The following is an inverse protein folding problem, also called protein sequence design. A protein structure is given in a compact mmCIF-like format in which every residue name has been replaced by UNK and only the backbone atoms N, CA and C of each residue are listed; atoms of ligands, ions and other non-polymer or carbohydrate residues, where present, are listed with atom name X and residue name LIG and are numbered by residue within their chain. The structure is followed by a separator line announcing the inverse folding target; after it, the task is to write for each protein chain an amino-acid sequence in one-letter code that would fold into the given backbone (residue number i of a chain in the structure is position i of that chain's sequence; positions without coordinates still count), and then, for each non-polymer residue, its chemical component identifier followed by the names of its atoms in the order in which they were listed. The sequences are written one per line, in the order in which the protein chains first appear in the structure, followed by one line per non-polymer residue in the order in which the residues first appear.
data_IF_120947961958
#
_entry.id   IF_120947961958
#
_cell.length_a   1.000
_cell.length_b   1.000
_cell.length_c   1.000
_cell.angle_alpha   90.00
_cell.angle_beta   90.00
_cell.angle_gamma   90.00
#
_symmetry.space_group_name_H-M   'P 1'
#
loop_
_entity.id
_entity.type
_entity.pdbx_description
1 polymer ?
#
# COMPACT_ATOMS: atom_id res chain seq x y z
N UNK A 1 19.44 17.17 11.37
CA UNK A 1 19.77 17.21 10.23
C UNK A 1 18.70 16.20 9.30
N UNK A 2 17.63 16.59 9.17
CA UNK A 2 16.63 15.78 8.19
C UNK A 2 17.81 14.84 6.94
N UNK A 3 17.38 13.70 6.84
CA UNK A 3 18.32 12.65 5.72
C UNK A 3 17.45 13.49 4.10
N UNK A 4 17.05 14.22 4.31
CA UNK A 4 16.48 14.68 2.65
C UNK A 4 17.58 14.36 1.68
N UNK A 5 17.56 13.06 0.93
CA UNK A 5 18.24 12.34 -0.27
C UNK A 5 17.03 11.05 -0.56
N UNK A 6 16.05 10.91 -0.68
CA UNK A 6 14.75 9.97 -1.10
C UNK A 6 15.36 10.18 -3.07
N UNK A 7 16.43 10.77 -3.47
CA UNK A 7 17.01 10.77 -4.36
C UNK A 7 17.86 10.07 -4.91
N UNK A 8 16.64 8.48 -5.07
CA UNK A 8 17.14 7.47 -6.44
C UNK A 8 16.36 6.85 -6.96
N UNK A 9 15.01 6.65 -6.65
CA UNK A 9 14.77 5.26 -6.50
C UNK A 9 13.18 4.17 -6.94
N UNK A 10 11.78 5.14 -6.95
CA UNK A 10 11.28 4.68 -8.14
C UNK A 10 11.60 4.81 -9.41
N UNK A 11 12.89 5.84 -9.07
CA UNK A 11 13.81 6.62 -10.54
C UNK A 11 14.49 6.15 -10.91
N UNK A 12 14.55 5.71 -12.47
CA UNK A 12 13.74 6.48 -13.27
C UNK A 12 12.52 6.47 -13.31
N UNK A 13 11.38 6.15 -12.78
CA UNK A 13 10.08 5.74 -12.70
C UNK A 13 9.95 4.88 -13.50
N UNK A 14 10.61 3.71 -13.59
CA UNK A 14 10.73 3.26 -14.75
C UNK A 14 11.20 3.84 -15.65
N UNK A 15 12.74 4.06 -16.49
CA UNK A 15 13.57 4.91 -17.19
C UNK A 15 12.90 4.80 -18.65
N UNK A 16 12.02 4.44 -18.80
CA UNK A 16 11.28 4.24 -20.26
C UNK A 16 10.48 3.48 -19.52
N UNK A 17 9.29 3.87 -20.04
CA UNK A 17 7.90 3.03 -20.02
C UNK A 17 8.03 1.80 -21.00
N UNK A 18 9.16 2.01 -21.86
CA UNK A 18 9.85 1.26 -22.60
C UNK A 18 10.49 1.45 -23.93
N UNK A 19 11.50 1.21 -24.06
CA UNK A 19 12.31 0.86 -25.72
C UNK A 19 13.28 -0.43 -25.40
N UNK A 20 13.77 -1.71 -26.00
CA UNK A 20 14.63 -2.08 -25.86
C UNK A 20 15.37 -2.21 -26.44
N UNK A 21 17.14 -2.23 -26.64
CA UNK A 21 18.38 -2.02 -27.45
C UNK A 21 19.33 -0.84 -27.47
N UNK A 22 19.24 -0.28 -26.39
CA UNK A 22 21.05 0.36 -26.83
C UNK A 22 21.88 0.97 -25.16
N UNK A 23 22.32 0.37 -24.71
CA UNK A 23 23.28 1.19 -23.62
C UNK A 23 23.98 2.63 -24.11
N UNK A 24 22.93 3.78 -23.13
CA UNK A 24 22.90 5.15 -23.07
C UNK A 24 23.19 5.48 -21.26
N UNK A 25 24.49 5.84 -21.33
CA UNK A 25 24.95 6.32 -19.84
C UNK A 25 24.04 8.40 -19.97
N UNK A 26 23.43 8.51 -18.41
CA UNK A 26 23.10 10.12 -18.34
C UNK A 26 24.05 10.46 -18.76
N UNK A 27 23.72 11.79 -18.97
CA UNK A 27 25.03 13.50 -19.19
C UNK A 27 25.95 13.41 -18.37
N UNK A 28 27.08 13.66 -19.06
CA UNK A 28 28.44 14.16 -17.80
C UNK A 28 28.23 14.80 -17.00
N UNK A 29 27.28 16.15 -17.12
CA UNK A 29 27.28 17.08 -16.64
C UNK A 29 26.13 17.09 -15.10
N UNK A 30 25.40 16.11 -15.45
CA UNK A 30 24.76 15.57 -14.25
C UNK A 30 25.80 14.99 -13.01
N UNK A 31 26.53 14.67 -13.21
CA UNK A 31 27.83 13.57 -12.15
C UNK A 31 28.25 14.95 -11.48
N UNK A 32 28.56 16.04 -11.80
CA UNK A 32 29.12 16.91 -11.02
C UNK A 32 28.51 17.88 -9.97
N UNK A 33 27.57 17.50 -9.32
CA UNK A 33 26.68 18.38 -8.57
C UNK A 33 26.24 17.50 -7.56
N UNK A 34 26.77 16.05 -6.90
CA UNK A 34 26.55 15.85 -5.68
C UNK A 34 27.74 15.11 -5.15
N UNK A 35 27.84 15.97 -3.94
CA UNK A 35 29.18 15.29 -2.77
C UNK A 35 28.67 14.13 -1.89
N UNK A 36 29.24 13.10 -2.49
CA UNK A 36 28.78 12.02 -1.30
C UNK A 36 28.61 10.99 -2.26
N UNK A 37 29.93 9.97 -1.85
CA UNK A 37 29.73 8.24 -2.80
C UNK A 37 28.21 7.72 -2.13
N UNK A 38 28.48 6.80 -3.36
CA UNK A 38 27.49 5.97 -3.66
C UNK A 38 27.32 5.26 -2.65
N UNK A 39 27.64 4.78 -1.57
CA UNK A 39 27.32 3.79 -0.61
C UNK A 39 26.76 4.14 0.57
N UNK A 40 26.03 5.44 0.69
CA UNK A 40 25.67 5.79 1.95
C UNK A 40 23.91 6.17 1.77
N UNK A 41 23.29 5.53 0.53
CA UNK A 41 22.32 5.58 0.53
C UNK A 41 21.23 4.43 0.85
N UNK A 42 20.08 4.44 1.53
CA UNK A 42 19.54 3.22 1.10
C UNK A 42 18.94 2.86 0.26
N UNK A 43 18.30 2.02 -0.33
CA UNK A 43 18.06 1.44 -1.17
C UNK A 43 15.90 1.75 -1.42
N UNK A 44 15.79 2.55 -2.33
CA UNK A 44 14.21 2.42 -2.63
C UNK A 44 13.80 1.78 -3.97
N UNK A 45 14.44 1.21 -4.44
CA UNK A 45 14.44 0.22 -5.75
C UNK A 45 13.31 -0.93 -5.59
N UNK A 46 12.35 -1.40 -6.67
CA UNK A 46 10.69 -1.74 -6.60
C UNK A 46 11.14 -3.51 -6.01
N UNK A 47 12.03 -3.78 -5.94
CA UNK A 47 12.33 -5.25 -4.86
C UNK A 47 12.29 -4.70 -3.34
N UNK A 48 12.90 -3.57 -3.36
CA UNK A 48 13.10 -2.85 -2.13
C UNK A 48 11.64 -3.08 -1.04
N UNK A 49 10.57 -2.21 -2.22
CA UNK A 49 9.38 -2.12 -2.23
C UNK A 49 8.83 -2.43 -2.15
N UNK A 50 8.62 -3.91 -2.50
CA UNK A 50 7.96 -5.31 -2.14
C UNK A 50 8.39 -6.19 -0.87
N UNK A 51 9.44 -6.00 -1.01
CA UNK A 51 10.19 -6.78 0.40
C UNK A 51 9.71 -5.87 1.58
N UNK A 52 9.10 -4.88 1.82
CA UNK A 52 9.00 -4.01 2.57
C UNK A 52 7.42 -4.52 2.64
N UNK A 53 6.75 -4.11 1.57
CA UNK A 53 5.40 -4.24 1.42
C UNK A 53 4.88 -5.76 1.96
N UNK A 54 5.99 -6.98 1.94
CA UNK A 54 5.57 -8.37 2.17
C UNK A 54 5.39 -8.42 3.26
N UNK A 55 6.99 -7.68 4.20
CA UNK A 55 6.93 -7.95 5.22
C UNK A 55 5.62 -7.40 6.18
N UNK A 56 5.60 -5.89 5.47
CA UNK A 56 4.49 -5.02 6.37
C UNK A 56 2.53 -5.81 6.17
N UNK A 57 2.39 -6.59 5.46
CA UNK A 57 1.59 -7.43 4.90
C UNK A 57 1.12 -8.72 6.05
N UNK A 58 2.72 -9.56 5.94
CA UNK A 58 2.29 -10.32 6.87
C UNK A 58 2.16 -10.20 8.06
N UNK A 59 3.29 -9.11 8.50
CA UNK A 59 2.12 -8.16 10.12
C UNK A 59 0.75 -7.96 10.14
N UNK A 60 0.28 -7.30 9.02
CA UNK A 60 -0.77 -6.96 9.14
C UNK A 60 -1.76 -8.43 9.25
N UNK A 61 -1.32 -9.14 8.83
CA UNK A 61 -2.06 -10.68 8.67
C UNK A 61 -1.78 -11.69 10.12
N UNK A 62 -0.31 -11.31 10.29
CA UNK A 62 -0.04 -12.36 11.46
C UNK A 62 -0.12 -13.69 10.73
N UNK A 63 0.13 -13.60 9.23
CA UNK A 63 0.57 -14.58 8.41
C UNK A 63 1.94 -14.56 7.92
N UNK A 64 3.06 -15.42 8.79
CA UNK A 64 4.37 -15.24 7.57
C UNK A 64 4.40 -16.41 6.73
N UNK A 65 4.13 -15.97 5.69
CA UNK A 65 3.98 -16.86 4.79
C UNK A 65 4.86 -16.75 3.73
N UNK A 66 6.09 -17.40 3.28
CA UNK A 66 7.26 -16.71 2.42
C UNK A 66 6.86 -17.22 1.21
N UNK A 67 6.84 -16.49 0.39
CA UNK A 67 6.28 -16.78 -1.09
C UNK A 67 7.40 -16.25 -2.23
N UNK A 68 7.46 -16.17 -3.51
CA UNK A 68 8.00 -15.52 -4.37
C UNK A 68 7.22 -14.59 -4.89
N UNK A 69 7.31 -13.55 -4.88
CA UNK A 69 6.34 -12.01 -5.75
C UNK A 69 6.99 -11.66 -6.96
N UNK A 70 6.33 -11.75 -7.58
CA UNK A 70 6.48 -10.79 -9.21
C UNK A 70 6.41 -9.61 -9.57
N UNK A 71 6.98 -8.88 -9.61
CA UNK A 71 6.07 -7.28 -10.83
C UNK A 71 6.87 -7.68 -12.24
N UNK A 72 5.44 -7.08 -12.71
CA UNK A 72 6.19 -7.14 -13.95
C UNK A 72 5.36 -5.60 -14.65
N UNK A 73 5.68 -5.09 -15.38
CA UNK A 73 5.34 -3.61 -15.80
C UNK A 73 5.35 -3.63 -17.45
N UNK A 74 3.97 -3.64 -18.21
CA UNK A 74 3.53 -3.31 -18.72
C UNK A 74 2.55 -2.79 -19.31
N UNK A 75 1.83 -2.67 -20.77
CA UNK A 75 1.25 -1.91 -20.93
C UNK A 75 -0.15 -2.61 -21.30
N UNK A 76 -0.79 -2.34 -20.09
CA UNK A 76 -2.11 -2.67 -19.98
C UNK A 76 -3.03 -1.12 -19.34
N UNK A 77 -4.42 -1.79 -19.62
CA UNK A 77 -5.27 -0.52 -19.28
C UNK A 77 -5.65 -0.76 -17.26
N UNK A 78 -5.80 0.22 -16.78
CA UNK A 78 -6.23 0.32 -15.87
C UNK A 78 -5.07 0.35 -14.92
N UNK A 79 -5.28 0.51 -13.78
CA UNK A 79 -3.51 0.81 -12.75
C UNK A 79 -2.75 -0.33 -12.35
N UNK A 80 -3.34 -1.33 -12.00
CA UNK A 80 -2.36 -3.07 -11.34
C UNK A 80 -3.55 -3.96 -11.59
N UNK A 81 -2.82 -5.04 -11.11
CA UNK A 81 -4.02 -6.20 -10.77
C UNK A 81 -2.69 -7.83 -10.40
N UNK A 82 -3.37 -8.29 -9.20
CA UNK A 82 -3.28 -9.22 -9.15
C UNK A 82 -3.21 -10.82 -9.50
N UNK A 83 -2.45 -11.67 -9.48
CA UNK A 83 -2.89 -12.78 -9.78
C UNK A 83 -1.92 -14.21 -9.64
N UNK A 84 -2.21 -14.65 -8.51
CA UNK A 84 -1.48 -15.59 -8.03
C UNK A 84 -0.65 -14.80 -6.98
N UNK A 85 0.91 -15.24 -7.60
CA UNK A 85 1.88 -14.37 -6.62
C UNK A 85 2.55 -13.50 -8.02
N UNK A 86 2.00 -13.30 -9.16
CA UNK A 86 2.61 -11.76 -9.81
C UNK A 86 1.50 -10.62 -10.05
N UNK A 87 2.22 -9.46 -9.59
CA UNK A 87 1.89 -7.78 -9.69
C UNK A 87 1.95 -7.65 -10.78
N UNK A 88 1.11 -7.11 -11.50
CA UNK A 88 0.99 -6.53 -12.81
C UNK A 88 1.04 -4.93 -12.69
N UNK A 89 1.61 -4.09 -12.90
CA UNK A 89 1.64 -2.36 -12.81
C UNK A 89 1.55 -1.95 -14.10
N UNK A 90 0.46 -1.26 -14.94
CA UNK A 90 0.02 -0.26 -15.61
C UNK A 90 1.25 0.94 -16.08
N UNK A 91 1.95 0.05 -16.98
CA UNK A 91 3.14 0.89 -17.43
C UNK A 91 2.62 2.50 -18.18
N UNK A 92 1.32 2.25 -18.56
CA UNK A 92 0.24 3.69 -18.98
C UNK A 92 0.61 4.44 -17.79
N UNK A 93 0.11 3.91 -16.42
CA UNK A 93 -0.73 4.72 -15.30
C UNK A 93 0.54 5.61 -14.66
N UNK A 94 1.90 4.66 -14.75
CA UNK A 94 2.88 4.80 -14.74
C UNK A 94 3.46 6.38 -15.11
N UNK A 95 3.22 6.23 -16.65
CA UNK A 95 3.62 7.20 -17.58
C UNK A 95 2.66 8.13 -17.58
N UNK A 96 0.94 8.42 -17.04
CA UNK A 96 0.41 9.48 -17.16
C UNK A 96 0.43 10.07 -16.10
N UNK A 97 1.14 10.13 -15.09
CA UNK A 97 1.17 10.79 -14.31
C UNK A 97 1.32 12.18 -13.89
N UNK A 98 0.44 13.22 -14.45
CA UNK A 98 0.75 14.59 -14.91
C UNK A 98 0.89 16.02 -14.24
N UNK A 99 1.55 15.23 -12.72
CA UNK A 99 1.90 16.80 -11.90
C UNK A 99 2.87 17.13 -12.15
N UNK A 100 3.25 18.37 -11.35
CA UNK A 100 5.05 18.84 -11.92
C UNK A 100 5.34 17.96 -11.02
N UNK A 101 6.01 16.87 -12.19
CA UNK A 101 7.28 15.98 -11.97
C UNK A 101 8.40 16.54 -11.95
N UNK A 102 8.56 18.11 -12.74
CA UNK A 102 9.51 18.88 -12.87
C UNK A 102 10.15 19.71 -10.96
N UNK A 103 9.27 19.14 -10.34
CA UNK A 103 9.56 19.58 -8.87
C UNK A 103 9.60 18.33 -8.19
N UNK A 104 10.84 18.28 -6.91
CA UNK A 104 10.84 17.66 -6.21
C UNK A 104 9.51 17.37 -5.35
N UNK A 105 8.80 17.77 -5.12
CA UNK A 105 7.51 17.52 -4.50
C UNK A 105 6.35 16.62 -5.72
N UNK A 106 6.32 16.95 -6.37
CA UNK A 106 5.90 16.30 -7.46
C UNK A 106 6.48 14.93 -7.82
N UNK A 107 7.57 15.05 -7.96
CA UNK A 107 8.69 13.30 -7.85
C UNK A 107 8.11 12.54 -6.78
N UNK A 108 7.83 13.22 -5.31
CA UNK A 108 7.87 12.59 -3.98
C UNK A 108 6.36 11.93 -4.38
N UNK A 109 5.47 12.54 -4.58
CA UNK A 109 3.95 12.61 -4.24
C UNK A 109 3.81 11.23 -5.57
N UNK A 110 4.38 11.28 -6.84
CA UNK A 110 4.40 10.06 -7.70
C UNK A 110 4.61 8.80 -7.63
N UNK A 111 6.13 8.98 -6.79
CA UNK A 111 6.33 7.83 -5.81
C UNK A 111 6.09 7.31 -4.78
N UNK A 112 5.28 8.10 -3.99
CA UNK A 112 4.54 7.75 -3.00
C UNK A 112 3.26 6.75 -3.42
N UNK A 113 2.31 7.73 -4.97
CA UNK A 113 1.02 6.76 -5.23
C UNK A 113 1.63 5.28 -5.72
N UNK A 114 2.95 5.47 -6.48
CA UNK A 114 3.19 3.96 -7.16
C UNK A 114 3.06 2.72 -5.96
N UNK A 115 4.35 3.63 -5.10
CA UNK A 115 4.76 2.20 -3.76
C UNK A 115 3.09 2.25 -2.99
N UNK A 116 2.49 3.02 -2.76
CA UNK A 116 0.84 2.97 -2.45
C UNK A 116 0.38 1.75 -3.14
N UNK A 117 0.23 1.86 -4.42
CA UNK A 117 -0.58 0.55 -5.20
C UNK A 117 0.43 -0.62 -5.39
N UNK A 118 1.45 -0.31 -5.00
CA UNK A 118 2.22 -1.92 -4.47
C UNK A 118 1.93 -2.36 -3.48
N UNK A 119 1.54 -1.95 -2.38
CA UNK A 119 1.21 -2.11 -0.83
C UNK A 119 -0.12 -2.85 -1.31
N UNK A 120 -1.14 -2.30 -2.21
CA UNK A 120 -2.52 -3.10 -2.23
C UNK A 120 -2.21 -3.93 -2.97
N UNK A 121 -1.65 -3.92 -4.07
CA UNK A 121 -1.36 -5.49 -5.32
C UNK A 121 -0.87 -6.66 -4.07
N UNK A 122 0.54 -5.96 -3.70
CA UNK A 122 0.85 -6.78 -2.34
C UNK A 122 -0.43 -7.47 -1.48
N UNK A 123 -0.63 -6.73 -0.76
CA UNK A 123 -1.88 -7.61 -0.11
C UNK A 123 -2.70 -8.57 -0.99
N UNK A 124 -2.81 -8.71 -1.74
CA UNK A 124 -3.75 -9.70 -2.77
C UNK A 124 -3.15 -11.35 -2.56
N UNK A 125 -1.81 -11.06 -2.78
CA UNK A 125 -1.03 -12.14 -2.81
C UNK A 125 -1.50 -12.81 -1.35
N UNK A 126 -1.19 -12.76 -0.14
CA UNK A 126 -1.14 -13.13 1.31
C UNK A 126 -3.09 -13.35 1.45
N UNK A 127 -3.97 -12.25 0.55
CA UNK A 127 -4.92 -12.12 1.48
C UNK A 127 -6.15 -13.31 1.10
N UNK A 128 -7.01 -14.27 1.89
CA UNK A 128 -7.44 -15.39 1.56
C UNK A 128 -8.99 -14.20 0.94
N UNK A 129 -9.73 -14.93 0.10
CA UNK A 129 -10.72 -14.45 -0.86
C UNK A 129 -12.19 -15.06 -0.39
N UNK A 130 -12.13 -15.76 0.66
CA UNK A 130 -13.22 -16.81 1.41
C UNK A 130 -14.17 -17.81 0.53
N UNK A 131 -12.58 -18.31 -0.12
CA UNK A 131 -12.85 -19.39 -1.41
C UNK A 131 -14.03 -18.72 -2.64
N UNK A 132 -13.47 -17.39 -2.65
CA UNK A 132 -14.55 -16.86 -3.46
C UNK A 132 -15.94 -15.91 -3.00
N UNK A 133 -16.20 -16.59 -1.67
CA UNK A 133 -17.52 -15.77 -1.32
C UNK A 133 -17.40 -14.41 -0.28
N UNK A 134 -16.14 -14.25 -0.24
CA UNK A 134 -15.72 -12.86 0.24
C UNK A 134 -16.02 -11.55 -1.06
N UNK A 135 -17.09 -10.46 -0.94
CA UNK A 135 -17.58 -9.56 -1.88
C UNK A 135 -16.16 -8.68 -2.24
N UNK A 136 -16.28 -8.34 -3.34
CA UNK A 136 -15.65 -7.60 -4.05
C UNK A 136 -14.70 -6.31 -3.64
N UNK A 137 -15.62 -5.54 -2.53
CA UNK A 137 -15.46 -4.51 -1.80
C UNK A 137 -14.70 -4.61 -0.65
N UNK A 138 -14.88 -5.56 0.09
CA UNK A 138 -14.41 -6.19 1.20
C UNK A 138 -13.10 -7.10 0.87
N UNK A 139 -12.60 -7.70 -0.47
CA UNK A 139 -11.33 -7.57 -0.92
C UNK A 139 -10.99 -6.40 -1.49
N UNK A 140 -11.11 -5.49 -1.82
CA UNK A 140 -10.51 -4.62 -2.15
C UNK A 140 -10.24 -3.24 -1.21
N UNK A 141 -11.22 -3.60 -0.13
CA UNK A 141 -11.29 -2.87 1.22
C UNK A 141 -9.93 -3.11 2.22
N UNK A 142 -9.70 -4.46 2.20
CA UNK A 142 -8.37 -5.19 3.20
C UNK A 142 -7.76 -4.81 2.43
N UNK A 143 -6.98 -4.56 1.01
CA UNK A 143 -6.13 -4.26 0.41
C UNK A 143 -5.89 -2.63 0.47
N UNK A 144 -6.82 -1.71 0.21
CA UNK A 144 -6.85 -0.54 0.28
C UNK A 144 -6.43 -0.12 2.28
N UNK A 145 -6.95 -0.93 3.24
CA UNK A 145 -6.60 -0.67 4.42
C UNK A 145 -4.74 -1.02 5.22
N UNK A 146 -4.13 -2.13 3.70
CA UNK A 146 -2.83 -2.01 4.31
C UNK A 146 -2.08 -1.01 3.85
N UNK A 147 -2.70 -0.31 2.62
CA UNK A 147 -2.31 0.92 1.82
C UNK A 147 -2.13 1.82 3.05
N UNK A 148 -3.68 1.90 3.69
CA UNK A 148 -3.94 3.10 4.90
C UNK A 148 -2.99 2.75 5.76
N UNK A 149 -2.49 1.81 6.76
CA UNK A 149 -1.88 1.74 7.87
C UNK A 149 -0.48 1.88 7.60
N UNK A 150 0.22 1.49 5.99
CA UNK A 150 0.99 2.02 5.73
C UNK A 150 1.47 3.24 5.34
N UNK A 151 0.58 4.21 5.33
CA UNK A 151 0.78 5.67 5.72
C UNK A 151 0.97 6.24 3.87
N UNK A 152 0.27 5.58 2.86
CA UNK A 152 0.41 5.75 1.35
C UNK A 152 -1.28 6.28 1.10
N UNK A 153 -2.38 6.32 2.26
CA UNK A 153 -3.27 6.79 1.31
C UNK A 153 -3.07 8.50 0.55
N UNK A 154 -3.30 8.59 -0.74
CA UNK A 154 -3.88 9.39 -1.52
C UNK A 154 -4.19 10.64 -0.40
N UNK A 155 -4.28 12.19 -0.83
CA UNK A 155 -4.97 13.17 -0.40
C UNK A 155 -6.45 12.76 -0.28
N UNK A 156 -7.12 12.70 -1.99
CA UNK A 156 -7.77 12.33 -2.23
C UNK A 156 -8.56 11.33 -2.17
N UNK A 157 -8.43 10.59 -1.34
CA UNK A 157 -9.39 9.00 -0.25
C UNK A 157 -9.91 10.01 0.72
N UNK A 158 -11.30 9.46 0.55
CA UNK A 158 -12.59 10.03 1.70
C UNK A 158 -12.39 10.02 3.19
N UNK A 159 -12.84 10.98 3.51
CA UNK A 159 -12.60 11.24 4.47
C UNK A 159 -13.14 9.63 5.88
N UNK A 160 -12.74 9.52 6.92
CA UNK A 160 -13.37 8.25 7.90
C UNK A 160 -15.01 9.23 8.10
N UNK A 161 -16.17 8.49 8.05
CA UNK A 161 -17.70 8.61 7.87
C UNK A 161 -18.08 8.81 6.83
N UNK A 162 -17.09 8.74 5.41
CA UNK A 162 -17.80 8.93 4.18
C UNK A 162 -18.18 7.32 3.60
N UNK A 163 -18.92 7.79 2.65
CA UNK A 163 -19.22 6.50 2.04
C UNK A 163 -20.66 6.27 2.71
N UNK A 164 -21.47 4.89 1.61
CA UNK A 164 -22.69 4.54 1.55
C UNK A 164 -23.05 3.49 2.36
N UNK A 165 -21.94 2.55 2.37
CA UNK A 165 -22.22 1.10 2.53
C UNK A 165 -20.39 0.76 3.29
N UNK A 166 -20.68 -0.46 3.84
CA UNK A 166 -19.17 -0.91 4.60
C UNK A 166 -18.46 -1.62 3.21
N UNK A 167 -19.35 -2.41 2.32
CA UNK A 167 -18.65 -3.38 1.61
C UNK A 167 -18.45 -2.13 -0.42
N UNK A 168 -18.31 -0.67 -0.11
CA UNK A 168 -18.05 -0.34 -1.14
C UNK A 168 -16.74 -0.31 -2.08
N UNK A 169 -16.13 -1.00 -1.10
CA UNK A 169 -14.69 -0.79 -1.80
C UNK A 169 -13.75 0.01 -1.02
N UNK A 170 -12.05 0.05 -1.47
CA UNK A 170 -11.38 0.97 -1.60
C UNK A 170 -11.22 1.65 -0.58
N UNK A 171 -11.03 2.50 -0.45
CA UNK A 171 -10.67 3.85 0.36
C UNK A 171 -12.20 3.79 1.70
N UNK A 172 -13.11 3.68 1.30
CA UNK A 172 -14.53 3.41 1.93
C UNK A 172 -14.74 2.48 3.19
N UNK A 173 -14.51 1.27 2.75
CA UNK A 173 -13.99 0.21 3.19
C UNK A 173 -12.92 0.01 4.12
N UNK A 174 -11.59 0.84 3.49
CA UNK A 174 -10.28 0.36 4.37
C UNK A 174 -10.67 1.50 5.60
N UNK A 175 -11.47 2.48 5.45
CA UNK A 175 -11.56 3.34 6.68
C UNK A 175 -12.90 2.57 8.17
N UNK A 176 -13.30 1.96 7.53
CA UNK A 176 -14.53 1.23 8.04
C UNK A 176 -13.52 0.08 8.83
N UNK A 177 -12.84 -0.49 8.07
CA UNK A 177 -11.41 -1.80 9.08
C UNK A 177 -10.74 -0.93 9.99
N UNK A 178 -10.12 0.37 9.61
CA UNK A 178 -9.46 0.66 10.62
C UNK A 178 -10.35 1.37 11.75
N UNK A 179 -11.69 1.37 11.53
CA UNK A 179 -12.27 1.77 12.88
C UNK A 179 -12.57 0.60 13.39
N UNK A 180 -13.24 -0.50 12.71
CA UNK A 180 -12.59 -1.77 13.49
C UNK A 180 -12.18 -2.15 14.15
N UNK A 181 -10.26 -2.27 13.60
CA UNK A 181 -9.21 -2.29 13.98
C UNK A 181 -8.94 -1.57 15.18
N UNK A 182 -9.45 -0.86 15.72
CA UNK A 182 -9.22 0.48 16.91
C UNK A 182 -10.19 0.08 17.77
N UNK A 183 -11.26 -0.21 17.39
CA UNK A 183 -11.94 -1.42 18.00
C UNK A 183 -11.51 -2.68 19.20
N UNK A 184 -10.51 -3.53 17.97
CA UNK A 184 -9.83 -4.12 18.43
C UNK A 184 -8.70 -4.92 17.59
N UNK A 185 -7.43 -3.94 18.50
CA UNK A 185 -6.22 -4.27 17.48
C UNK A 185 -5.93 -5.80 17.22
N UNK A 186 -5.46 -5.72 15.39
CA UNK A 186 -5.81 -6.86 15.07
C UNK A 186 -7.08 -7.80 14.21
N UNK A 187 -7.94 -6.82 14.25
CA UNK A 187 -8.90 -7.18 13.46
C UNK A 187 -9.32 -7.70 12.26
N UNK A 188 -8.42 -6.92 11.48
CA UNK A 188 -8.16 -7.03 9.67
C UNK A 188 -7.21 -8.75 9.85
N UNK A 189 -6.22 -9.06 10.43
CA UNK A 189 -5.74 -10.13 10.93
C UNK A 189 -6.63 -11.08 11.01
N UNK A 190 -7.81 -10.93 12.25
CA UNK A 190 -8.45 -12.33 12.49
C UNK A 190 -9.60 -12.04 11.66
N UNK A 191 -9.84 -11.68 10.45
CA UNK A 191 -10.83 -11.37 9.64
C UNK A 191 -10.24 -12.44 8.47
N UNK A 192 -9.17 -11.90 8.28
CA UNK A 192 -8.01 -12.16 7.24
C UNK A 192 -7.81 -13.98 7.50
N UNK A 193 -7.94 -14.31 8.12
CA UNK A 193 -7.06 -15.46 9.22
C UNK A 193 -8.81 -16.63 9.11
N UNK A 194 -10.05 -16.13 9.50
CA UNK A 194 -11.39 -16.33 9.18
C UNK A 194 -11.65 -16.53 7.68
N UNK A 195 -10.90 -15.72 6.50
CA UNK A 195 -11.26 -16.08 5.38
C UNK A 195 -11.28 -17.31 4.62
N UNK A 196 -9.64 -18.09 5.44
CA UNK A 196 -9.50 -19.38 4.79
C UNK A 196 -10.24 -19.86 3.95
N UNK A 197 -11.21 -20.57 4.53
CA UNK A 197 -12.24 -21.71 4.27
C UNK A 197 -13.37 -21.20 3.95
N UNK A 198 -13.88 -19.78 4.00
CA UNK A 198 -15.15 -19.52 3.57
C UNK A 198 -15.34 -18.39 4.14
N UNK A 199 -16.51 -17.30 3.55
CA UNK A 199 -16.77 -16.09 4.29
C UNK A 199 -18.04 -15.69 4.13
N UNK A 200 -18.44 -15.33 5.59
CA UNK A 200 -19.79 -14.98 6.06
C UNK A 200 -19.65 -13.32 6.82
N UNK A 201 -20.37 -12.78 6.71
CA UNK A 201 -20.57 -11.06 7.15
C UNK A 201 -20.66 -11.66 8.84
N UNK A 202 -21.13 -12.75 9.37
CA UNK A 202 -20.90 -13.14 10.26
C UNK A 202 -19.63 -13.11 11.47
N UNK A 203 -18.48 -13.14 10.42
CA UNK A 203 -17.20 -13.01 10.94
C UNK A 203 -17.14 -11.93 11.74
N UNK A 204 -17.45 -10.36 11.45
CA UNK A 204 -17.67 -9.12 12.06
C UNK A 204 -18.12 -9.56 13.32
N UNK A 205 -19.51 -10.52 13.45
CA UNK A 205 -20.23 -10.14 15.13
C UNK A 205 -18.98 -11.20 15.75
N UNK A 206 -18.61 -12.38 15.21
CA UNK A 206 -17.36 -13.32 16.06
C UNK A 206 -16.49 -12.61 16.58
N UNK A 207 -15.92 -11.66 15.61
CA UNK A 207 -14.74 -10.96 16.45
C UNK A 207 -14.59 -9.71 17.47
N UNK A 208 -15.56 -8.89 16.92
CA UNK A 208 -15.97 -7.87 17.79
C UNK A 208 -16.98 -7.82 18.53
N UNK A 209 -18.35 -9.39 18.44
CA UNK A 209 -19.59 -8.82 19.52
C UNK A 209 -20.61 -8.18 18.75
N UNK A 210 -20.63 -7.64 17.55
CA UNK A 210 -21.21 -7.32 16.66
C UNK A 210 -21.48 -7.25 15.56
N UNK A 211 -22.83 -7.54 14.90
CA UNK A 211 -22.87 -7.41 13.29
C UNK A 211 -21.94 -6.32 12.48
N UNK A 212 -22.22 -6.81 10.99
CA UNK A 212 -21.32 -5.39 10.23
C UNK A 212 -22.25 -4.80 9.65
N UNK A 213 -23.49 -4.29 10.35
CA UNK A 213 -24.51 -3.43 10.01
C UNK A 213 -24.25 -2.71 10.86
N UNK A 214 -23.92 -3.29 12.03
CA UNK A 214 -24.44 -2.55 13.51
C UNK A 214 -23.00 -1.80 13.60
N UNK A 215 -21.96 -2.11 13.40
CA UNK A 215 -20.78 -1.75 13.15
C UNK A 215 -20.26 -0.27 12.30
N UNK A 216 -21.34 -0.86 11.13
CA UNK A 216 -21.18 0.19 10.30
C UNK A 216 -22.21 1.58 10.91
N UNK A 217 -23.12 1.11 11.29
CA UNK A 217 -24.17 2.62 11.80
C UNK A 217 -23.29 3.25 13.11
N UNK A 218 -22.93 2.22 14.03
CA UNK A 218 -21.78 2.91 14.72
C UNK A 218 -20.62 3.91 14.59
N UNK A 219 -20.23 3.42 13.29
CA UNK A 219 -18.94 4.31 12.42
C UNK A 219 -19.41 5.53 12.08
N UNK A 220 -20.69 5.19 11.06
CA UNK A 220 -21.24 6.87 10.96
C UNK A 220 -21.42 7.40 11.69
N UNK A 221 -22.68 7.28 12.88
CA UNK A 221 -22.61 7.75 14.22
C UNK A 221 -20.81 8.78 14.97
N UNK A 222 -20.38 7.60 15.18
CA UNK A 222 -18.85 8.29 15.46
C UNK A 222 -18.75 9.54 15.04
N UNK A 223 -18.15 9.56 13.69
CA UNK A 223 -17.59 10.33 12.95
C UNK A 223 -18.78 11.29 12.83
N UNK A 224 -19.66 10.93 12.57
CA UNK A 224 -20.98 11.98 12.27
C UNK A 224 -20.91 13.20 13.68
N UNK A 225 -21.10 12.66 14.98
CA UNK A 225 -20.62 13.42 15.93
C UNK A 225 -19.04 14.05 16.16
N UNK A 226 -18.05 13.79 15.72
CA UNK A 226 -17.20 14.14 15.19
C UNK A 226 -16.87 15.90 14.42
N UNK A 227 -17.52 15.35 13.02
CA UNK A 227 -17.92 16.78 12.35
C UNK A 227 -18.88 17.28 13.13
N UNK A 228 -19.51 17.18 13.89
CA UNK A 228 -20.18 18.14 14.72
C UNK A 228 -19.96 19.00 15.66
N UNK A 229 -18.59 18.53 16.34
CA UNK A 229 -18.26 19.62 17.40
C UNK A 229 -16.70 20.10 17.19
N UNK A 230 -16.63 20.19 15.86
CA UNK A 230 -15.18 20.83 15.09
C UNK A 230 -14.02 20.04 15.93
N UNK A 231 -14.17 18.77 15.96
CA UNK A 231 -12.55 18.05 16.60
C UNK A 231 -11.72 17.88 15.42
N UNK A 232 -11.78 18.66 14.07
CA UNK A 232 -10.48 18.85 13.45
C UNK A 232 -9.39 18.67 13.27
N UNK A 233 -8.78 18.80 14.14
CA UNK A 233 -7.62 19.20 14.63
C UNK A 233 -6.82 18.65 15.56
N UNK A 234 -6.92 18.09 16.20
CA UNK A 234 -6.13 16.83 17.01
C UNK A 234 -6.13 15.86 15.94
N UNK A 235 -6.75 14.86 15.30
CA UNK A 235 -6.34 13.67 13.64
C UNK A 235 -4.50 14.15 13.47
N UNK A 236 -3.94 13.35 14.16
CA UNK A 236 -2.61 13.19 13.34
C UNK A 236 -2.62 13.71 11.93
N UNK A 237 -1.86 14.64 11.63
CA UNK A 237 -1.51 15.32 10.53
C UNK A 237 0.04 14.65 10.14
N UNK A 238 0.52 13.96 11.15
CA UNK A 238 1.18 12.84 10.95
C UNK A 238 0.33 11.92 10.00
N UNK A 239 0.99 12.30 8.24
CA UNK A 239 1.09 11.53 7.31
C UNK A 239 2.28 10.72 7.78
N UNK A 240 2.00 9.55 8.77
CA UNK A 240 3.31 8.79 9.12
C UNK A 240 4.55 8.39 8.81
N UNK A 241 5.34 9.51 8.57
CA UNK A 241 6.87 8.77 7.69
C UNK A 241 7.17 7.25 7.93
N UNK A 242 6.56 6.47 7.53
CA UNK A 242 6.96 4.63 7.93
C UNK A 242 8.26 4.55 7.67
N UNK A 243 9.16 5.44 7.25
CA UNK A 243 10.77 5.12 7.35
C UNK A 243 11.72 5.15 8.52
N UNK A 244 10.90 6.09 9.29
CA UNK A 244 11.58 6.60 10.75
C UNK A 244 11.31 5.48 11.69
N UNK A 245 10.46 4.45 12.01
CA UNK A 245 10.12 4.02 12.70
C UNK A 245 10.04 2.59 12.36
N UNK A 246 9.85 2.00 11.48
CA UNK A 246 10.03 0.88 10.95
C UNK A 246 11.86 0.08 11.21
N UNK A 247 12.33 1.12 10.97
CA UNK A 247 13.91 0.74 10.66
C UNK A 247 14.45 0.56 12.06
N UNK A 248 13.48 0.20 13.70
CA UNK A 248 14.18 0.39 14.87
C UNK A 248 13.35 -1.15 15.52
N UNK A 249 12.57 -1.72 14.76
CA UNK A 249 12.21 -2.95 15.57
C UNK A 249 12.16 -4.39 14.93
N UNK A 250 12.31 -4.29 13.61
CA UNK A 250 12.60 -5.58 13.34
C UNK A 250 14.08 -6.27 12.47
N UNK A 251 14.89 -7.11 12.80
CA UNK A 251 15.57 -7.59 11.53
C UNK A 251 15.21 -7.55 10.30
N UNK A 252 15.57 -7.36 8.96
CA UNK A 252 14.91 -7.57 7.75
C UNK A 252 14.92 -9.45 7.94
N UNK A 253 14.20 -9.83 6.85
CA UNK A 253 13.97 -11.50 6.68
C UNK A 253 15.01 -11.57 5.73
N UNK A 254 15.85 -12.56 6.21
CA UNK A 254 16.58 -13.36 5.24
C UNK A 254 16.56 -12.77 3.35
N UNK A 255 17.34 -12.18 2.65
CA UNK A 255 17.22 -12.48 1.42
C UNK A 255 17.40 -13.44 0.57
N UNK A 256 17.67 -14.41 1.30
CA UNK A 256 17.60 -16.15 0.48
C UNK A 256 16.16 -16.59 -0.22
N UNK A 257 15.12 -16.26 0.94
CA UNK A 257 13.23 -16.63 0.00
C UNK A 257 12.88 -15.46 -1.08
N UNK A 258 13.73 -15.05 -1.79
CA UNK A 258 13.15 -13.79 -2.68
C UNK A 258 13.90 -14.14 -4.24
N UNK A 259 13.42 -14.52 -5.07
CA UNK A 259 13.75 -14.67 -6.31
C UNK A 259 13.18 -13.97 -7.54
N UNK A 260 13.73 -12.42 -7.94
CA UNK A 260 13.13 -11.82 -8.61
C UNK A 260 13.15 -12.26 -9.89
N UNK A 261 12.28 -12.05 -10.91
CA UNK A 261 13.01 -12.31 -12.51
C UNK A 261 11.96 -11.21 -13.11
N UNK A 262 13.26 -10.38 -13.93
CA UNK A 262 12.61 -9.42 -14.53
C UNK A 262 12.87 -10.00 -16.04
N UNK A 263 12.44 -10.77 -16.25
CA UNK A 263 11.92 -10.95 -18.26
C UNK A 263 11.95 -9.37 -18.87
N UNK A 264 12.65 -9.41 -19.89
CA UNK A 264 13.02 -8.21 -20.49
C UNK A 264 12.07 -7.98 -21.26
#
# INVERSE_FOLDING_TARGET
MYNTKCYDTIILLLDSVVPSSTNRRAPEHVRKLIPGTRDEIGPCAPEQVLSDASTFIWNTFNQPSPATVTLVVEDIGGVAFTSANGIHLSAQYVGNYSGDVKTEVGNYLKVSQVTGVLYHETTHVWQWNGQGHANGGLIEGIADYARLKAGYAPGHWVKPGQGDRWDQGYDITARFLDYCDSLKPGFVALLNAKMKDGYTDDFFAQILGNTVQQLWQDYKANYAYQFSVGNWNEWPTNIYDPASHWAQTNPPVSLHSLRFSLFV
#
